data_IF_263494436616
#
_entry.id   IF_263494436616
#
_cell.length_a   1.000
_cell.length_b   1.000
_cell.length_c   1.000
_cell.angle_alpha   90.00
_cell.angle_beta   90.00
_cell.angle_gamma   90.00
#
_symmetry.space_group_name_H-M   'P 1'
#
loop_
_entity.id
_entity.type
_entity.pdbx_description
1 polymer ?
#
# COMPACT_ATOMS: atom_id res chain seq x y z
N UNK A 1 27.12 4.70 -30.46
CA UNK A 1 25.87 4.83 -30.99
C UNK A 1 24.46 4.25 -30.06
N UNK A 2 24.88 3.05 -29.09
CA UNK A 2 23.94 2.70 -28.02
C UNK A 2 23.46 3.71 -26.82
N UNK A 3 24.03 4.87 -26.92
CA UNK A 3 23.51 5.89 -25.68
C UNK A 3 22.05 6.92 -26.54
N UNK A 4 22.47 7.13 -27.83
CA UNK A 4 21.16 8.08 -27.94
C UNK A 4 19.88 7.80 -27.89
N UNK A 5 19.56 6.26 -28.34
CA UNK A 5 18.01 5.61 -28.26
C UNK A 5 17.55 5.94 -26.50
N UNK A 6 18.09 5.61 -26.09
CA UNK A 6 17.41 5.48 -24.34
C UNK A 6 17.45 7.15 -23.65
N UNK A 7 18.47 8.16 -24.64
CA UNK A 7 18.61 9.45 -24.06
C UNK A 7 17.57 10.08 -24.97
N UNK A 8 17.13 9.40 -25.93
CA UNK A 8 15.67 9.98 -26.40
C UNK A 8 14.32 9.26 -26.08
N UNK A 9 14.39 8.17 -25.88
CA UNK A 9 13.43 7.37 -24.96
C UNK A 9 13.05 8.24 -23.64
N UNK A 10 14.14 8.78 -23.16
CA UNK A 10 13.57 9.38 -21.76
C UNK A 10 13.38 10.68 -21.92
N UNK A 11 13.97 11.87 -22.98
CA UNK A 11 13.78 12.60 -23.16
C UNK A 11 12.23 12.68 -23.26
N UNK A 12 11.78 11.64 -24.54
CA UNK A 12 10.41 11.34 -24.95
C UNK A 12 9.26 11.39 -24.00
N UNK A 13 9.69 10.30 -22.96
CA UNK A 13 8.78 10.23 -21.62
C UNK A 13 8.80 11.73 -20.78
N UNK A 14 9.78 12.47 -20.69
CA UNK A 14 10.27 13.77 -19.93
C UNK A 14 9.07 14.50 -20.28
N UNK A 15 9.49 14.76 -21.88
CA UNK A 15 8.66 15.89 -22.89
C UNK A 15 6.72 15.36 -22.36
N UNK A 16 6.76 13.84 -22.79
CA UNK A 16 5.05 13.38 -22.04
C UNK A 16 4.81 14.07 -20.84
N UNK A 17 5.20 13.63 -19.92
CA UNK A 17 5.50 14.10 -18.39
C UNK A 17 5.08 15.89 -18.54
N UNK A 18 6.00 16.66 -18.97
CA UNK A 18 5.57 18.27 -19.01
C UNK A 18 4.70 18.31 -19.78
N UNK A 19 4.29 17.70 -21.18
CA UNK A 19 3.07 17.65 -21.64
C UNK A 19 1.36 17.01 -21.19
N UNK A 20 1.95 16.22 -20.61
CA UNK A 20 0.91 16.09 -19.00
C UNK A 20 0.35 17.03 -18.08
N UNK A 21 1.45 17.82 -17.34
CA UNK A 21 1.53 18.86 -16.49
C UNK A 21 1.19 19.92 -17.10
N UNK A 22 1.35 20.49 -18.61
CA UNK A 22 0.65 21.34 -19.46
C UNK A 22 -0.61 21.45 -19.87
N UNK A 23 -1.38 20.08 -19.75
CA UNK A 23 -2.30 19.63 -20.66
C UNK A 23 -3.39 19.49 -20.16
N UNK A 24 -3.12 18.66 -18.87
CA UNK A 24 -4.79 18.66 -17.49
C UNK A 24 -4.97 19.26 -16.40
N UNK A 25 -6.66 19.55 -17.35
CA UNK A 25 -7.11 19.78 -16.34
C UNK A 25 -8.14 18.54 -16.00
N UNK A 26 -7.66 17.29 -15.76
CA UNK A 26 -8.03 15.79 -15.64
C UNK A 26 -6.73 15.53 -14.65
N UNK A 27 -7.28 15.63 -13.27
CA UNK A 27 -6.52 14.33 -12.10
C UNK A 27 -7.25 13.68 -12.52
N UNK A 28 -7.47 12.78 -11.43
CA UNK A 28 -8.81 11.14 -11.74
C UNK A 28 -9.60 11.62 -12.20
N UNK A 29 -9.92 11.70 -13.56
CA UNK A 29 -10.97 11.85 -14.05
C UNK A 29 -11.53 13.84 -14.49
N UNK A 30 -12.67 13.92 -15.10
CA UNK A 30 -13.03 15.37 -15.10
C UNK A 30 -13.34 15.45 -13.63
N UNK A 31 -12.83 16.89 -13.81
CA UNK A 31 -13.26 17.75 -12.43
C UNK A 31 -12.90 16.83 -11.05
N UNK A 32 -11.68 16.18 -10.75
CA UNK A 32 -11.05 16.09 -9.56
C UNK A 32 -9.41 16.99 -9.50
N UNK A 33 -9.85 17.57 -8.22
CA UNK A 33 -8.62 18.48 -7.99
C UNK A 33 -6.85 17.25 -8.21
N UNK A 34 -6.21 17.85 -8.50
CA UNK A 34 -4.95 17.05 -8.11
C UNK A 34 -3.93 17.07 -7.12
N UNK A 35 -4.46 18.34 -6.11
CA UNK A 35 -3.90 18.56 -4.64
C UNK A 35 -5.66 18.57 -3.85
N UNK A 36 -5.62 17.60 -2.80
CA UNK A 36 -6.81 17.46 -1.67
C UNK A 36 -6.05 18.62 -0.99
N UNK A 37 -6.74 19.80 -0.08
CA UNK A 37 -6.79 19.89 0.92
C UNK A 37 -6.32 18.94 2.40
N UNK A 38 -5.05 18.73 2.80
CA UNK A 38 -5.23 17.96 3.75
C UNK A 38 -5.61 18.68 4.89
N UNK A 39 -6.91 18.04 5.67
CA UNK A 39 -7.35 18.48 6.89
C UNK A 39 -7.37 19.81 7.65
N UNK A 40 -8.76 19.94 7.55
CA UNK A 40 -8.87 20.93 9.11
C UNK A 40 -8.17 20.54 10.27
N UNK A 41 -7.67 20.56 10.98
CA UNK A 41 -7.40 20.31 12.25
C UNK A 41 -8.14 20.39 13.68
N UNK A 42 -9.21 20.62 12.84
CA UNK A 42 -10.50 21.14 13.59
C UNK A 42 -11.92 20.70 13.92
N UNK A 43 -11.86 19.22 13.52
CA UNK A 43 -13.22 18.45 12.86
C UNK A 43 -13.24 17.36 15.02
N UNK A 44 -14.28 17.37 15.63
CA UNK A 44 -14.58 16.71 16.84
C UNK A 44 -14.76 15.69 16.56
N UNK A 45 -14.55 14.53 17.61
CA UNK A 45 -15.40 13.29 16.90
C UNK A 45 -16.22 12.84 16.79
N UNK A 46 -16.62 11.93 15.59
CA UNK A 46 -18.35 12.14 15.34
C UNK A 46 -18.49 10.49 15.55
N UNK A 47 -20.23 10.13 15.77
CA UNK A 47 -20.56 9.12 15.88
C UNK A 47 -19.87 7.77 14.91
N UNK A 48 -19.22 8.27 13.79
CA UNK A 48 -18.59 7.19 12.88
C UNK A 48 -18.33 5.73 12.99
N UNK A 49 -18.16 4.57 12.35
CA UNK A 49 -18.09 3.45 13.03
C UNK A 49 -16.82 3.20 12.37
N UNK A 50 -15.75 3.35 11.94
CA UNK A 50 -14.46 3.75 10.92
C UNK A 50 -13.50 4.22 11.29
N UNK A 51 -13.88 5.43 11.62
CA UNK A 51 -13.18 6.72 11.10
C UNK A 51 -13.42 7.64 12.43
N UNK A 52 -12.60 8.54 12.94
CA UNK A 52 -12.07 9.40 14.20
C UNK A 52 -13.85 10.66 13.92
N UNK A 53 -13.56 10.79 12.79
CA UNK A 53 -14.22 11.74 12.08
C UNK A 53 -15.03 11.74 10.51
N UNK A 54 -16.24 12.36 10.14
CA UNK A 54 -16.69 12.77 9.08
C UNK A 54 -15.84 12.97 7.82
N UNK A 55 -14.97 13.73 7.97
CA UNK A 55 -13.84 14.73 7.34
C UNK A 55 -13.26 13.56 6.77
N UNK A 56 -12.38 12.51 7.81
CA UNK A 56 -11.62 11.50 7.46
C UNK A 56 -11.99 9.96 6.48
N UNK A 57 -13.39 9.48 6.94
CA UNK A 57 -14.62 9.29 5.79
C UNK A 57 -14.15 9.89 4.37
N UNK A 58 -14.55 11.03 4.42
CA UNK A 58 -15.33 12.04 2.91
C UNK A 58 -14.05 11.95 2.04
N UNK A 59 -12.92 12.04 2.64
CA UNK A 59 -11.45 12.12 2.51
C UNK A 59 -10.89 10.56 1.79
N UNK A 60 -11.36 9.57 2.73
CA UNK A 60 -11.02 7.97 2.22
C UNK A 60 -12.07 8.19 1.11
N UNK A 61 -12.79 7.67 0.99
CA UNK A 61 -13.85 7.74 0.10
C UNK A 61 -13.70 8.04 -1.26
N UNK A 62 -13.55 9.81 -1.39
CA UNK A 62 -13.08 10.19 -2.39
C UNK A 62 -12.30 9.62 -3.32
N UNK A 63 -10.81 8.65 -3.14
CA UNK A 63 -10.24 7.71 -3.50
C UNK A 63 -10.46 6.77 -4.60
N UNK A 64 -11.66 6.22 -3.74
CA UNK A 64 -12.57 5.09 -4.33
C UNK A 64 -13.10 5.20 -5.64
N UNK A 65 -13.16 3.92 -6.25
CA UNK A 65 -13.86 3.56 -7.79
C UNK A 65 -13.36 4.48 -8.54
N UNK A 66 -12.09 4.99 -8.43
CA UNK A 66 -11.54 6.05 -9.52
C UNK A 66 -11.10 5.65 -10.37
N UNK A 67 -10.55 4.02 -11.19
CA UNK A 67 -10.17 3.60 -12.00
C UNK A 67 -11.07 2.46 -12.30
N UNK A 68 -11.44 2.45 -13.90
CA UNK A 68 -12.14 1.12 -14.28
C UNK A 68 -11.36 -0.11 -15.10
N UNK A 69 -11.32 -1.09 -14.41
CA UNK A 69 -10.57 -1.66 -14.96
C UNK A 69 -10.84 -2.40 -16.58
N UNK A 70 -12.00 -2.44 -17.13
CA UNK A 70 -13.02 -2.69 -18.13
C UNK A 70 -12.31 -2.08 -19.55
N UNK A 71 -11.71 -0.83 -19.38
CA UNK A 71 -11.27 -0.20 -20.11
C UNK A 71 -10.09 -0.03 -20.79
N UNK A 72 -8.87 -0.24 -19.54
CA UNK A 72 -7.47 -0.55 -19.60
C UNK A 72 -6.96 -1.76 -20.11
N UNK A 73 -6.01 -1.73 -21.10
CA UNK A 73 -5.47 -3.08 -21.44
C UNK A 73 -4.58 -3.72 -20.52
N UNK A 74 -4.78 -4.99 -20.61
CA UNK A 74 -3.97 -5.89 -19.75
C UNK A 74 -2.70 -5.69 -19.04
N UNK A 75 -1.65 -5.07 -19.88
CA UNK A 75 -0.52 -4.46 -19.78
C UNK A 75 -0.40 -3.01 -18.41
N UNK A 76 -1.74 -2.37 -18.71
CA UNK A 76 -1.58 -1.28 -17.60
C UNK A 76 -2.49 -1.48 -16.57
N UNK A 77 -3.12 -3.00 -16.48
CA UNK A 77 -3.12 -3.88 -15.27
C UNK A 77 -2.25 -4.33 -14.50
N UNK A 78 -1.85 -4.92 -15.62
CA UNK A 78 -0.37 -5.34 -14.42
C UNK A 78 0.73 -4.58 -14.12
N UNK A 79 0.77 -3.06 -14.43
CA UNK A 79 2.06 -2.11 -14.08
C UNK A 79 1.94 -2.16 -12.61
N UNK A 80 3.25 -2.91 -12.57
CA UNK A 80 3.77 -2.81 -11.09
C UNK A 80 5.59 -2.53 -12.25
N UNK A 81 6.50 -2.38 -11.70
CA UNK A 81 7.33 -1.23 -12.07
C UNK A 81 8.87 -1.29 -10.76
N UNK A 82 10.11 -1.51 -10.84
CA UNK A 82 11.15 -1.07 -10.16
C UNK A 82 10.95 0.45 -8.98
N UNK A 83 11.22 0.72 -8.10
CA UNK A 83 10.44 1.95 -7.54
C UNK A 83 8.99 2.15 -7.50
N UNK A 84 7.88 1.89 -7.99
CA UNK A 84 7.15 1.97 -7.32
C UNK A 84 6.66 2.33 -6.08
N UNK A 85 6.18 2.91 -5.49
CA UNK A 85 5.36 2.96 -3.81
C UNK A 85 7.02 2.47 -2.83
N UNK A 86 7.66 2.84 -3.66
CA UNK A 86 9.29 2.91 -2.63
C UNK A 86 9.27 3.81 -1.57
N UNK A 87 7.94 4.15 -1.06
CA UNK A 87 8.10 5.62 -0.32
C UNK A 87 7.23 5.19 0.89
N UNK A 88 6.05 3.84 0.42
CA UNK A 88 6.39 3.17 2.01
C UNK A 88 7.74 2.37 2.30
N UNK A 89 8.65 1.68 1.66
CA UNK A 89 9.47 1.23 2.27
C UNK A 89 10.30 2.89 3.02
N UNK A 90 10.31 3.48 2.53
CA UNK A 90 10.97 5.20 3.03
C UNK A 90 10.59 4.91 4.33
N UNK A 91 9.02 5.08 4.67
CA UNK A 91 7.81 5.35 5.92
C UNK A 91 8.71 4.20 7.04
N UNK A 92 9.01 2.43 6.23
CA UNK A 92 8.99 1.54 7.30
C UNK A 92 10.16 1.81 7.52
N UNK A 93 11.10 2.13 6.93
CA UNK A 93 12.57 2.03 7.25
C UNK A 93 12.56 3.17 8.26
N UNK A 94 11.87 4.60 8.36
CA UNK A 94 12.23 5.42 9.34
C UNK A 94 11.43 5.00 10.63
N UNK A 95 10.09 4.42 10.26
CA UNK A 95 9.51 3.78 11.83
C UNK A 95 10.50 2.91 12.65
N UNK A 96 10.87 2.01 11.48
CA UNK A 96 11.71 0.79 12.10
C UNK A 96 13.53 0.89 12.87
N UNK A 97 13.98 2.25 12.00
CA UNK A 97 14.97 1.70 12.69
C UNK A 97 15.41 3.17 13.55
N UNK A 98 13.99 3.94 13.73
CA UNK A 98 14.35 5.12 15.22
C UNK A 98 15.30 6.30 15.07
N UNK A 99 15.97 6.55 13.79
CA UNK A 99 16.81 7.57 13.48
C UNK A 99 15.64 8.73 13.46
N UNK A 100 14.68 8.90 12.79
CA UNK A 100 13.62 9.90 12.74
C UNK A 100 12.72 10.49 14.05
N UNK A 101 12.90 11.15 14.62
CA UNK A 101 13.12 11.49 15.96
C UNK A 101 11.59 13.02 16.36
N UNK A 102 11.08 13.38 15.02
CA UNK A 102 9.96 13.95 15.12
C UNK A 102 8.84 13.49 15.84
N UNK A 103 7.74 14.45 16.09
CA UNK A 103 6.66 14.36 17.66
C UNK A 103 5.76 13.34 16.88
N UNK A 104 5.29 13.09 15.58
CA UNK A 104 4.47 12.71 14.56
C UNK A 104 5.08 10.97 14.24
N UNK A 105 6.22 10.97 13.97
CA UNK A 105 7.21 9.59 14.01
C UNK A 105 7.02 8.90 15.17
N UNK A 106 7.28 9.48 16.37
CA UNK A 106 7.28 8.88 17.64
C UNK A 106 5.74 8.43 18.64
N UNK A 107 4.99 9.60 17.74
CA UNK A 107 3.40 8.91 17.71
C UNK A 107 3.24 7.79 17.23
N UNK A 108 3.44 7.84 15.67
CA UNK A 108 3.21 6.38 15.38
C UNK A 108 4.10 5.24 15.39
N UNK A 109 5.16 5.30 16.31
CA UNK A 109 5.50 3.97 16.66
C UNK A 109 4.60 3.74 18.08
N UNK A 110 4.50 4.58 18.54
CA UNK A 110 3.54 4.33 19.97
C UNK A 110 2.01 4.03 19.78
N UNK A 111 1.67 4.52 18.55
CA UNK A 111 0.33 3.83 18.66
C UNK A 111 0.69 1.84 17.59
N UNK A 112 1.58 2.07 16.86
CA UNK A 112 1.69 0.47 16.57
C UNK A 112 2.67 -0.65 17.58
N UNK A 113 2.88 0.23 18.67
CA UNK A 113 3.76 -0.59 19.59
C UNK A 113 5.03 -1.20 19.15
N UNK A 114 5.98 -0.30 18.35
CA UNK A 114 6.99 -0.85 17.88
C UNK A 114 7.78 -1.06 18.93
N UNK A 115 7.57 -0.91 20.08
CA UNK A 115 8.77 -1.74 21.30
C UNK A 115 9.00 -2.96 21.10
N UNK A 116 9.74 -3.53 20.59
CA UNK A 116 10.66 -4.54 20.26
C UNK A 116 10.96 -4.98 19.21
N UNK A 117 10.36 -3.97 18.09
CA UNK A 117 10.91 -4.79 16.56
C UNK A 117 12.27 -4.30 16.28
N UNK A 118 13.01 -5.04 15.96
CA UNK A 118 14.15 -4.65 15.12
C UNK A 118 13.88 -3.82 13.65
N UNK A 119 15.02 -3.37 13.50
CA UNK A 119 15.68 -2.34 11.94
C UNK A 119 15.40 -3.34 10.85
N UNK A 120 15.42 -5.17 10.85
CA UNK A 120 14.32 -5.96 9.63
C UNK A 120 13.61 -5.94 10.38
N UNK A 121 12.47 -5.70 10.75
CA UNK A 121 10.95 -5.74 10.69
C UNK A 121 10.51 -7.29 11.72
N UNK A 122 11.54 -7.44 12.53
CA UNK A 122 10.94 -8.82 13.39
C UNK A 122 9.64 -8.58 14.31
N UNK A 123 8.67 -9.38 14.01
CA UNK A 123 7.06 -9.41 14.61
C UNK A 123 6.36 -8.15 13.94
N UNK A 124 7.02 -7.68 12.47
CA UNK A 124 5.87 -7.37 11.54
C UNK A 124 5.29 -8.17 10.92
N UNK A 125 4.08 -8.55 9.96
CA UNK A 125 3.89 -8.74 8.74
C UNK A 125 3.20 -7.85 7.76
N UNK A 126 3.83 -7.90 6.82
CA UNK A 126 3.23 -6.82 5.57
C UNK A 126 2.21 -7.98 4.60
N UNK A 127 1.34 -7.29 4.08
CA UNK A 127 0.27 -7.61 3.32
C UNK A 127 0.31 -7.05 1.89
N UNK A 128 0.85 -7.47 0.98
CA UNK A 128 0.69 -6.52 -0.10
C UNK A 128 -0.60 -7.02 -0.68
N UNK A 129 -1.31 -6.20 -1.38
CA UNK A 129 -2.85 -6.66 -1.53
C UNK A 129 -2.57 -6.17 -3.24
N UNK A 130 -2.89 -7.68 -4.12
CA UNK A 130 -2.49 -7.11 -5.75
C UNK A 130 -1.22 -6.65 -5.79
N UNK A 131 -0.25 -6.88 -5.50
CA UNK A 131 1.16 -7.00 -6.00
C UNK A 131 1.69 -6.30 -7.65
N UNK A 132 0.33 -7.23 -8.03
CA UNK A 132 1.17 -7.56 -9.83
C UNK A 132 1.64 -8.96 -9.74
N UNK A 133 1.65 -9.93 -9.33
CA UNK A 133 2.74 -11.17 -9.27
C UNK A 133 2.47 -12.05 -10.13
N UNK A 134 1.48 -12.12 -11.88
CA UNK A 134 1.69 -12.40 -12.78
C UNK A 134 2.84 -11.70 -13.63
N UNK A 135 3.40 -10.50 -13.39
CA UNK A 135 4.06 -9.33 -14.01
C UNK A 135 5.04 -10.22 -15.05
N UNK A 136 4.76 -10.22 -16.23
CA UNK A 136 6.28 -11.26 -16.58
C UNK A 136 7.53 -10.53 -16.23
N UNK A 137 7.81 -9.41 -16.05
CA UNK A 137 8.57 -8.82 -16.25
C UNK A 137 9.77 -8.46 -14.79
N UNK A 138 8.43 -8.35 -13.90
CA UNK A 138 8.69 -7.73 -12.89
C UNK A 138 7.44 -8.57 -11.68
N UNK A 139 8.06 -9.77 -11.43
CA UNK A 139 6.54 -10.60 -10.45
C UNK A 139 6.69 -10.03 -9.10
N UNK A 140 5.60 -9.04 -8.36
CA UNK A 140 5.83 -8.53 -7.47
C UNK A 140 6.52 -7.95 -6.91
N UNK A 141 7.26 -7.18 -7.88
CA UNK A 141 8.41 -6.24 -7.59
C UNK A 141 7.82 -5.08 -6.61
N UNK A 142 7.29 -4.59 -6.31
CA UNK A 142 7.28 -3.88 -4.89
C UNK A 142 7.07 -4.70 -3.73
N UNK A 143 6.36 -5.96 -3.78
CA UNK A 143 6.96 -6.98 -2.49
C UNK A 143 7.85 -7.39 -2.44
N UNK A 144 9.34 -7.94 -3.61
CA UNK A 144 10.11 -8.09 -3.44
C UNK A 144 10.95 -6.97 -2.79
N UNK A 145 10.70 -5.36 -2.83
CA UNK A 145 11.83 -4.78 -2.43
C UNK A 145 11.90 -4.65 -0.93
N UNK A 146 10.21 -4.42 -0.32
CA UNK A 146 10.17 -4.59 0.99
C UNK A 146 10.50 -5.82 1.42
N UNK A 147 10.24 -7.13 0.96
CA UNK A 147 11.35 -8.23 1.42
C UNK A 147 13.22 -8.13 1.77
N UNK A 148 13.38 -7.17 0.58
CA UNK A 148 14.89 -7.01 0.69
C UNK A 148 15.04 -6.46 1.75
N UNK A 149 14.61 -4.93 1.72
CA UNK A 149 14.76 -4.51 2.77
C UNK A 149 14.31 -4.49 4.05
N UNK A 150 13.34 -5.43 5.04
CA UNK A 150 13.32 -5.46 5.92
C UNK A 150 13.59 -7.80 6.17
N UNK A 151 14.20 -8.49 6.45
CA UNK A 151 14.47 -10.00 6.09
C UNK A 151 13.82 -10.56 7.05
N UNK A 152 13.78 -10.17 8.32
CA UNK A 152 13.02 -10.61 9.69
C UNK A 152 11.35 -10.10 9.85
N UNK A 153 10.88 -9.20 8.54
CA UNK A 153 9.54 -9.14 8.06
C UNK A 153 9.08 -10.03 7.62
N UNK A 154 7.61 -10.79 7.87
CA UNK A 154 7.13 -11.71 7.11
C UNK A 154 6.08 -11.12 6.42
N UNK A 155 6.32 -11.26 4.91
CA UNK A 155 6.13 -10.49 3.55
C UNK A 155 4.71 -11.17 3.09
N UNK A 156 3.84 -11.23 2.63
CA UNK A 156 2.75 -11.55 1.89
C UNK A 156 2.29 -10.86 0.46
N UNK A 157 2.52 -11.62 -0.30
CA UNK A 157 1.81 -11.33 -1.90
C UNK A 157 0.25 -11.59 -1.79
N UNK A 158 -0.78 -11.05 -1.53
CA UNK A 158 -1.71 -11.41 -1.63
C UNK A 158 -2.39 -10.94 -3.13
N UNK A 159 -2.90 -11.94 -3.53
CA UNK A 159 -3.42 -11.80 -5.13
C UNK A 159 -4.34 -13.00 -5.50
N UNK A 160 -5.38 -12.76 -6.39
CA UNK A 160 -6.24 -13.56 -7.25
C UNK A 160 -6.13 -14.80 -7.53
N UNK A 161 -6.24 -15.51 -7.60
CA UNK A 161 -6.31 -16.80 -7.53
C UNK A 161 -6.29 -17.15 -9.01
N UNK A 162 -6.67 -16.19 -10.20
CA UNK A 162 -6.06 -16.21 -11.61
C UNK A 162 -4.78 -15.88 -11.75
N UNK A 163 -4.09 -14.69 -10.87
CA UNK A 163 -2.93 -14.10 -10.77
C UNK A 163 -1.91 -14.99 -10.26
N UNK A 164 -2.74 -15.73 -9.78
CA UNK A 164 -1.68 -16.70 -8.75
C UNK A 164 -1.08 -17.75 -10.49
N UNK A 165 -2.46 -18.14 -10.73
CA UNK A 165 -2.58 -19.36 -11.96
C UNK A 165 -1.39 -18.65 -13.18
N UNK A 166 -1.40 -17.40 -13.68
CA UNK A 166 -0.82 -16.84 -14.26
C UNK A 166 0.79 -16.49 -13.98
N UNK A 167 0.97 -16.31 -12.53
CA UNK A 167 2.54 -16.61 -12.52
C UNK A 167 2.93 -17.97 -12.47
N UNK A 168 2.41 -18.83 -12.45
CA UNK A 168 3.23 -20.51 -12.57
C UNK A 168 3.13 -20.59 -14.07
N UNK A 169 2.10 -20.35 -15.17
CA UNK A 169 1.96 -20.40 -15.88
C UNK A 169 3.10 -19.76 -17.24
N UNK A 170 2.97 -18.21 -17.09
CA UNK A 170 3.77 -17.06 -17.73
C UNK A 170 4.82 -16.67 -17.27
N UNK A 171 5.27 -16.39 -15.88
CA UNK A 171 6.62 -16.07 -15.25
C UNK A 171 7.19 -16.96 -15.78
N UNK A 172 8.61 -16.14 -15.70
CA UNK A 172 9.93 -17.48 -16.38
C UNK A 172 10.19 -18.01 -14.88
N UNK A 173 10.46 -19.19 -14.68
CA UNK A 173 10.78 -20.19 -13.79
C UNK A 173 12.13 -19.48 -13.31
N UNK A 174 13.22 -18.97 -13.72
CA UNK A 174 14.09 -18.20 -12.95
C UNK A 174 13.51 -16.92 -12.72
N UNK A 175 12.97 -16.35 -12.91
CA UNK A 175 11.99 -14.99 -12.20
C UNK A 175 11.23 -15.69 -10.96
N UNK A 176 10.60 -16.82 -11.03
CA UNK A 176 9.57 -17.13 -9.94
C UNK A 176 10.46 -17.75 -8.39
N UNK A 177 11.81 -18.44 -9.55
CA UNK A 177 12.21 -18.74 -8.57
C UNK A 177 13.63 -17.62 -7.38
N UNK A 178 13.63 -16.66 -8.56
CA UNK A 178 14.29 -15.03 -7.94
C UNK A 178 13.47 -14.59 -6.99
N UNK A 179 12.20 -14.43 -6.92
CA UNK A 179 11.45 -14.18 -6.18
C UNK A 179 11.03 -14.86 -4.84
N UNK A 180 11.20 -16.49 -4.94
CA UNK A 180 10.79 -17.39 -4.30
C UNK A 180 12.30 -17.69 -3.67
N UNK A 181 13.36 -17.09 -3.89
CA UNK A 181 14.59 -17.42 -3.33
C UNK A 181 14.43 -16.45 -1.51
N UNK A 182 13.47 -15.54 -1.91
CA UNK A 182 13.74 -14.52 -0.60
C UNK A 182 12.90 -15.73 0.42
N UNK A 183 13.58 -16.26 1.83
CA UNK A 183 12.54 -16.91 2.89
C UNK A 183 11.72 -16.52 3.58
N UNK A 184 11.15 -14.92 3.39
CA UNK A 184 10.34 -14.13 3.91
C UNK A 184 9.16 -13.91 3.36
N UNK A 185 9.16 -14.09 1.97
CA UNK A 185 7.95 -14.12 1.12
C UNK A 185 7.04 -15.31 1.17
N UNK A 186 5.83 -14.99 1.05
CA UNK A 186 4.88 -16.07 1.21
C UNK A 186 3.57 -15.55 -0.38
N UNK A 187 3.18 -16.49 -0.66
CA UNK A 187 1.62 -15.97 -1.81
C UNK A 187 0.66 -16.63 -1.14
N UNK A 188 -0.05 -15.79 -1.21
CA UNK A 188 -1.59 -16.22 -0.69
C UNK A 188 -2.30 -16.27 -2.11
N UNK A 189 -3.36 -16.98 -2.18
CA UNK A 189 -4.35 -16.55 -3.76
C UNK A 189 -5.57 -16.60 -2.58
N UNK A 190 -6.06 -15.19 -2.56
CA UNK A 190 -7.36 -14.80 -2.38
C UNK A 190 -8.07 -13.73 -3.09
N UNK A 191 -8.68 -13.44 -3.00
CA UNK A 191 -9.38 -11.66 -3.74
C UNK A 191 -9.21 -10.65 -1.98
N UNK A 192 -8.59 -9.74 -2.53
CA UNK A 192 -8.54 -8.70 -1.51
C UNK A 192 -9.89 -8.32 -0.53
N UNK A 193 -11.00 -8.70 -0.79
CA UNK A 193 -11.95 -8.67 -0.15
C UNK A 193 -12.69 -9.10 0.76
N UNK A 194 -11.71 -10.52 0.59
CA UNK A 194 -12.25 -11.37 1.45
C UNK A 194 -11.39 -11.21 2.96
N UNK A 195 -12.41 -12.19 4.35
CA UNK A 195 -11.81 -11.81 5.57
C UNK A 195 -10.85 -12.43 5.79
N UNK A 196 -9.21 -12.06 6.18
CA UNK A 196 -8.13 -12.07 6.58
C UNK A 196 -7.96 -13.17 7.40
N UNK A 197 -8.69 -13.37 8.21
CA UNK A 197 -9.10 -14.22 9.02
C UNK A 197 -9.68 -15.55 8.42
N UNK A 198 -10.08 -15.36 7.67
CA UNK A 198 -11.04 -16.52 6.66
C UNK A 198 -9.41 -17.31 6.02
N UNK A 199 -9.08 -16.49 4.97
CA UNK A 199 -8.32 -17.00 4.01
C UNK A 199 -7.24 -17.20 4.59
N UNK A 200 -6.53 -16.68 5.84
CA UNK A 200 -5.02 -17.00 6.32
C UNK A 200 -5.62 -18.40 7.22
N UNK A 201 -6.08 -19.02 7.57
CA UNK A 201 -6.51 -20.45 8.33
C UNK A 201 -6.81 -21.08 7.03
N UNK A 202 -7.01 -20.88 5.73
CA UNK A 202 -7.40 -22.07 4.94
C UNK A 202 -5.88 -22.34 3.95
N UNK A 203 -5.38 -23.89 4.64
CA UNK A 203 -4.24 -24.14 4.20
C UNK A 203 -3.94 -24.20 2.30
N UNK A 204 -4.84 -24.12 1.73
CA UNK A 204 -5.43 -24.11 0.15
C UNK A 204 -4.90 -23.25 -0.20
N UNK A 205 -5.04 -21.84 0.19
CA UNK A 205 -4.79 -20.64 -0.14
C UNK A 205 -3.08 -20.38 -0.23
N UNK A 206 -2.60 -21.19 0.16
CA UNK A 206 -1.19 -21.18 0.49
C UNK A 206 -0.20 -21.85 -0.74
N UNK A 207 -0.14 -21.57 -2.66
CA UNK A 207 0.33 -22.51 -2.80
C UNK A 207 1.94 -22.82 -3.19
N UNK A 208 2.71 -22.65 -2.04
CA UNK A 208 3.72 -22.37 -2.04
C UNK A 208 4.24 -23.40 -1.16
N UNK A 209 4.02 -25.17 -1.57
CA UNK A 209 3.89 -26.21 -0.44
C UNK A 209 4.94 -25.95 0.92
N UNK A 210 6.07 -25.49 0.66
CA UNK A 210 7.18 -25.37 1.67
C UNK A 210 6.85 -24.19 2.74
N UNK A 211 6.15 -22.80 2.28
CA UNK A 211 5.71 -21.65 3.13
C UNK A 211 4.42 -21.63 3.17
N UNK A 212 3.89 -22.38 4.68
CA UNK A 212 2.61 -22.94 5.26
C UNK A 212 1.98 -20.65 5.80
N UNK A 213 0.91 -20.76 6.00
CA UNK A 213 0.77 -19.54 6.86
C UNK A 213 1.44 -18.45 7.64
N UNK A 214 1.13 -17.85 8.21
CA UNK A 214 1.74 -16.92 9.13
C UNK A 214 1.02 -16.40 10.57
N UNK A 215 1.01 -16.17 11.55
CA UNK A 215 -0.01 -15.77 12.37
C UNK A 215 -0.35 -14.26 12.08
N UNK A 216 -2.03 -13.90 12.21
CA UNK A 216 -2.51 -12.48 12.22
C UNK A 216 -1.91 -11.99 13.20
N UNK A 217 -2.33 -12.87 14.09
CA UNK A 217 -2.29 -12.27 15.96
C UNK A 217 -0.91 -12.05 16.18
N UNK A 218 -1.00 -10.98 17.45
CA UNK A 218 0.16 -10.75 17.78
C UNK A 218 1.45 -9.84 17.54
N UNK A 219 1.16 -9.45 16.13
CA UNK A 219 2.29 -8.73 15.03
C UNK A 219 1.65 -7.23 14.86
N UNK A 220 2.41 -6.70 14.55
CA UNK A 220 2.17 -5.00 13.79
C UNK A 220 1.76 -5.87 12.06
N UNK A 221 0.67 -5.25 11.77
CA UNK A 221 0.40 -5.68 10.19
C UNK A 221 0.23 -4.49 9.61
N UNK A 222 1.61 -4.18 8.79
CA UNK A 222 1.26 -3.46 7.77
C UNK A 222 0.78 -3.74 6.32
N UNK A 223 -0.44 -3.04 5.51
CA UNK A 223 -1.42 -3.56 4.73
C UNK A 223 -1.07 -2.62 3.20
N UNK A 224 -0.56 -2.73 2.00
CA UNK A 224 -0.32 -1.98 1.56
C UNK A 224 -1.48 -2.32 0.43
N UNK A 225 -2.75 -1.67 0.52
CA UNK A 225 -3.67 -1.94 -0.79
C UNK A 225 -3.57 -0.57 -1.83
N UNK A 226 -2.70 0.44 -1.89
CA UNK A 226 -2.25 1.30 -2.48
C UNK A 226 -2.44 0.56 -3.90
N UNK A 227 -2.93 1.42 -4.94
CA UNK A 227 -3.40 0.99 -6.01
C UNK A 227 -3.69 -0.18 -6.60
N UNK A 228 -4.79 -0.79 -6.15
CA UNK A 228 -5.10 -2.64 -5.78
C UNK A 228 -6.68 -2.28 -5.85
N UNK A 229 -7.15 -3.19 -4.93
CA UNK A 229 -8.91 -2.33 -4.84
C UNK A 229 -8.97 -1.08 -4.31
N UNK A 230 -8.38 -0.52 -3.56
CA UNK A 230 -9.01 0.45 -3.15
C UNK A 230 -9.45 2.01 -4.30
N UNK A 231 -8.81 1.99 -5.47
CA UNK A 231 -9.27 2.48 -6.68
C UNK A 231 -10.15 1.57 -7.79
N UNK A 232 -10.21 0.27 -7.47
CA UNK A 232 -11.10 -0.06 -8.52
C UNK A 232 -12.57 -0.25 -8.00
N UNK A 233 -12.47 -0.66 -6.72
CA UNK A 233 -14.04 -0.65 -5.87
C UNK A 233 -14.41 0.67 -5.59
N UNK A 234 -16.23 0.77 -5.29
CA UNK A 234 -16.66 1.53 -5.13
C UNK A 234 -16.31 1.89 -3.36
N UNK A 235 -17.08 2.91 -2.85
CA UNK A 235 -16.90 3.23 -1.43
C UNK A 235 -17.57 2.74 -0.59
N UNK A 236 -18.40 2.08 -0.95
CA UNK A 236 -19.59 0.75 -0.12
C UNK A 236 -19.01 -0.52 0.08
N UNK A 237 -18.65 -0.71 -1.07
CA UNK A 237 -17.61 -2.01 -0.81
C UNK A 237 -16.34 -2.40 -0.11
N UNK A 238 -15.92 -1.40 -0.91
CA UNK A 238 -14.15 -1.19 0.22
C UNK A 238 -14.62 -0.72 2.12
N UNK A 239 -15.81 -0.03 2.25
CA UNK A 239 -16.68 -0.03 3.47
C UNK A 239 -16.65 -0.88 4.41
N UNK A 240 -17.23 -1.71 3.85
CA UNK A 240 -17.48 -3.14 4.37
C UNK A 240 -16.12 -4.02 4.65
N UNK A 241 -14.98 -3.65 3.42
CA UNK A 241 -13.75 -4.47 3.69
C UNK A 241 -12.71 -3.88 4.56
N UNK A 242 -13.00 -2.41 4.85
CA UNK A 242 -12.14 -2.05 5.99
C UNK A 242 -12.77 -2.47 7.24
N UNK A 243 -14.72 -2.36 7.32
CA UNK A 243 -14.60 -2.92 8.71
C UNK A 243 -14.30 -4.33 8.84
N UNK A 244 -14.35 -5.41 8.25
CA UNK A 244 -14.08 -6.37 8.26
C UNK A 244 -12.37 -6.71 8.73
N UNK A 245 -11.95 -6.07 7.48
CA UNK A 245 -10.57 -5.68 8.35
C UNK A 245 -9.82 -4.80 9.93
N UNK A 246 -11.05 -4.55 10.38
CA UNK A 246 -10.67 -4.05 11.31
C UNK A 246 -11.37 -4.69 12.53
N UNK A 247 -12.08 -5.89 12.12
CA UNK A 247 -12.39 -6.79 13.06
C UNK A 247 -12.05 -8.25 13.33
N UNK A 248 -10.83 -8.19 11.74
CA UNK A 248 -10.02 -9.55 12.06
C UNK A 248 -8.50 -9.47 12.44
N UNK A 249 -8.33 -8.05 12.58
CA UNK A 249 -7.51 -7.32 12.94
C UNK A 249 -7.62 -6.52 14.30
N UNK A 250 -8.27 -6.85 15.00
CA UNK A 250 -8.97 -5.81 15.99
C UNK A 250 -7.88 -5.50 16.86
N UNK A 251 -7.29 -7.13 17.67
CA UNK A 251 -6.28 -7.17 18.50
C UNK A 251 -4.95 -6.53 18.20
N UNK A 252 -4.54 -6.43 17.06
CA UNK A 252 -3.21 -6.00 16.10
C UNK A 252 -3.36 -4.59 15.79
N UNK A 253 -2.42 -3.90 16.19
CA UNK A 253 -1.97 -2.37 15.71
C UNK A 253 -1.81 -2.75 13.81
N UNK A 254 -2.63 -2.10 13.42
CA UNK A 254 -2.50 -2.01 11.72
C UNK A 254 -2.49 -0.28 10.98
N UNK A 255 -0.94 -0.74 10.00
CA UNK A 255 -0.83 0.42 9.31
C UNK A 255 -1.19 0.56 7.90
N UNK A 256 -2.30 1.19 7.47
CA UNK A 256 -2.43 0.63 6.07
C UNK A 256 -2.55 2.07 5.27
N UNK A 257 -1.68 1.13 3.74
CA UNK A 257 -1.45 2.66 3.19
C UNK A 257 -2.57 2.15 1.85
N UNK A 258 -3.45 2.95 1.81
CA UNK A 258 -4.74 2.86 1.48
C UNK A 258 -4.38 4.19 0.31
N UNK A 259 -4.72 3.90 -1.03
CA UNK A 259 -3.76 5.62 -1.87
C UNK A 259 -2.73 5.97 -1.55
N UNK A 260 -2.56 6.92 -1.70
CA UNK A 260 -1.89 7.77 -1.24
C UNK A 260 -1.70 8.03 0.24
N UNK A 261 -2.94 7.78 1.00
CA UNK A 261 -3.49 8.18 2.55
C UNK A 261 -2.55 7.00 3.18
N UNK A 262 -1.89 7.10 4.74
CA UNK A 262 -1.26 6.51 5.78
C UNK A 262 -2.42 6.20 6.86
N UNK A 263 -3.13 5.17 6.88
CA UNK A 263 -4.14 5.01 8.00
C UNK A 263 -3.41 4.50 9.00
N UNK A 264 -3.73 4.72 10.46
CA UNK A 264 -3.47 3.64 11.39
C UNK A 264 -4.45 2.91 12.47
N UNK A 265 -4.78 2.06 12.88
CA UNK A 265 -5.55 1.36 13.75
C UNK A 265 -4.71 0.89 14.71
N UNK A 266 -4.69 1.38 16.63
CA UNK A 266 -4.24 0.83 17.66
C UNK A 266 -4.98 -0.36 17.66
N UNK A 267 -3.99 -1.29 18.37
CA UNK A 267 -4.77 -2.56 19.07
C UNK A 267 -5.65 -2.29 19.58
N UNK A 268 -6.89 -3.18 19.94
CA UNK A 268 -8.32 -3.38 20.54
C UNK A 268 -9.01 -2.03 19.90
N UNK A 269 -8.64 -1.47 18.99
CA UNK A 269 -9.44 -0.36 17.93
C UNK A 269 -10.26 -0.83 16.90
N UNK A 270 -11.27 -0.69 16.75
CA UNK A 270 -11.81 -0.94 15.58
C UNK A 270 -11.88 0.26 14.72
N UNK A 271 -11.45 1.76 15.00
CA UNK A 271 -11.44 3.02 14.16
C UNK A 271 -9.87 3.01 13.67
N UNK A 272 -10.15 3.53 12.55
CA UNK A 272 -8.85 4.19 11.60
C UNK A 272 -8.46 5.78 11.66
N UNK A 273 -7.36 5.93 11.98
CA UNK A 273 -7.11 7.30 11.82
C UNK A 273 -6.25 7.48 10.80
N UNK A 274 -6.27 8.80 9.81
CA UNK A 274 -5.38 9.07 8.74
C UNK A 274 -3.92 9.91 9.43
N UNK A 275 -2.38 9.10 9.47
CA UNK A 275 -1.65 9.30 10.54
C UNK A 275 -0.82 10.49 9.12
N UNK A 276 -0.85 10.17 8.14
CA UNK A 276 -0.35 11.32 7.10
C UNK A 276 -0.59 10.42 5.63
N UNK A 277 0.31 11.42 4.75
CA UNK A 277 -0.05 10.96 2.94
C UNK A 277 1.86 10.20 2.76
N UNK A 278 1.62 9.26 1.71
CA UNK A 278 3.17 9.09 0.83
C UNK A 278 3.01 10.13 -0.27
N UNK A 279 4.14 10.20 -1.19
CA UNK A 279 3.97 11.53 -2.05
C UNK A 279 3.07 10.57 -3.20
N UNK A 280 2.89 11.54 -4.60
CA UNK A 280 2.78 10.98 -5.25
C UNK A 280 3.45 10.01 -6.02
N UNK A 281 4.09 9.93 -6.33
CA UNK A 281 5.57 8.93 -6.74
C UNK A 281 5.00 7.12 -6.81
N UNK A 282 4.88 6.92 -7.94
CA UNK A 282 4.68 5.90 -8.54
C UNK A 282 2.64 5.27 -8.13
N UNK A 283 2.24 6.66 -8.59
CA UNK A 283 0.92 6.42 -8.28
C UNK A 283 0.36 6.67 -9.46
N UNK A 284 0.57 7.13 -10.53
CA UNK A 284 -0.09 7.36 -11.70
C UNK A 284 0.24 6.39 -12.66
N UNK A 285 -0.84 5.66 -12.41
CA UNK A 285 -0.96 4.57 -12.87
C UNK A 285 -1.05 4.08 -14.32
N UNK A 286 -1.20 5.61 -15.54
CA UNK A 286 -1.14 5.61 -16.71
C UNK A 286 0.70 5.68 -17.28
N UNK A 287 1.13 6.11 -16.38
CA UNK A 287 2.76 6.11 -16.57
C UNK A 287 3.95 6.20 -15.38
N UNK A 288 4.67 5.34 -15.87
CA UNK A 288 6.21 5.01 -15.35
C UNK A 288 6.61 6.35 -14.62
N UNK A 289 6.00 6.97 -13.66
CA UNK A 289 6.58 8.18 -13.01
C UNK A 289 7.14 7.93 -11.79
N UNK A 290 8.34 8.43 -11.57
CA UNK A 290 9.15 8.03 -10.40
C UNK A 290 9.31 8.90 -9.85
N UNK A 291 9.00 10.51 -10.11
CA UNK A 291 9.02 11.57 -9.67
C UNK A 291 8.16 12.11 -8.55
N UNK A 292 8.21 12.67 -7.24
CA UNK A 292 7.95 13.07 -6.67
C UNK A 292 7.24 14.47 -6.53
N UNK A 293 7.40 15.10 -7.64
CA UNK A 293 6.52 16.71 -8.17
C UNK A 293 7.27 17.52 -6.97
N UNK A 294 8.03 17.55 -6.32
CA UNK A 294 8.88 18.25 -5.17
C UNK A 294 8.12 17.84 -3.68
N UNK A 295 7.29 16.74 -3.45
CA UNK A 295 7.05 16.24 -2.39
C UNK A 295 7.59 15.68 -1.53
N UNK A 296 8.25 15.78 -0.03
CA UNK A 296 8.72 14.29 0.60
C UNK A 296 8.31 12.70 0.13
N UNK A 297 9.05 11.98 0.53
CA UNK A 297 8.60 10.63 0.06
C UNK A 297 7.45 10.66 1.12
N UNK A 298 6.88 10.89 1.77
CA UNK A 298 5.82 10.80 3.07
C UNK A 298 5.75 11.92 4.14
N UNK A 299 4.79 12.60 4.40
CA UNK A 299 4.42 13.52 5.55
C UNK A 299 3.25 12.71 6.15
N UNK A 300 4.09 13.10 7.36
CA UNK A 300 2.65 12.63 9.32
C UNK A 300 2.48 13.91 9.58
N UNK A 301 1.43 13.92 9.92
CA UNK A 301 0.07 14.78 10.34
C UNK A 301 0.89 14.82 11.98
N UNK A 302 1.32 16.12 12.56
CA UNK A 302 1.45 15.71 13.68
C UNK A 302 0.16 16.24 14.17
N UNK A 303 -0.59 15.59 15.08
CA UNK A 303 -2.01 15.66 15.59
C UNK A 303 -1.70 16.42 17.42
N UNK A 304 -0.73 16.83 17.51
CA UNK A 304 -0.37 16.94 19.24
C UNK A 304 -0.95 17.77 19.73
N UNK A 305 -1.97 18.47 19.67
CA UNK A 305 -3.09 19.15 20.31
C UNK A 305 -4.10 18.78 20.87
N UNK A 306 -4.60 17.04 21.06
CA UNK A 306 -5.38 16.21 21.13
C UNK A 306 -5.37 15.58 22.77
N UNK A 307 -4.23 15.83 23.45
CA UNK A 307 -4.31 15.60 25.10
C UNK A 307 -5.12 16.23 25.70
N UNK A 308 -6.09 17.40 25.55
CA UNK A 308 -6.93 17.79 26.30
C UNK A 308 -8.35 16.98 26.18
N UNK A 309 -8.25 16.55 25.28
CA UNK A 309 -10.09 16.20 25.05
C UNK A 309 -9.87 14.31 25.06
N UNK A 310 -9.03 14.07 25.90
CA UNK A 310 -9.42 12.80 27.03
C UNK A 310 -10.28 12.80 28.51
#
# INVERSE_FOLDING_TARGET
>A
LHNAGYALDKLGRTLEAMQARRGSNMGYGLNRPLYETFLSAEELPSANLLFQTDAEERQIASYTGAFDMRYHAQQVRSRTYPGRQDDTNILLRDLLYGRKKDAAMERLRELLHTSGSDSEGSGFLFIDVGPGLANVQYPAVTTKSIAQDFRRMDVVALDLPEQVRLFYSQVSAYRRDELLSHSNIRILSADGRESLAKVFSDPERWPVKNRGSVPLRGRTVVIRMANSIDIYLPWSVMQDVLRQLALDLKDSPVLLCFNRSILVKPAGSLKFQIAGYVSIRGFHHNLELLDRGGEPPYTLIDTGDFAFLR
#
